data_IF_676902787574
#
_entry.id   IF_676902787574
#
_cell.length_a   1.000
_cell.length_b   1.000
_cell.length_c   1.000
_cell.angle_alpha   90.00
_cell.angle_beta   90.00
_cell.angle_gamma   90.00
#
_symmetry.space_group_name_H-M   'P 1'
#
loop_
_entity.id
_entity.type
_entity.pdbx_description
1 polymer ?
#
# COMPACT_ATOMS: atom_id res chain seq x y z
N UNK A 1 25.99 -28.57 11.28
CA UNK A 1 24.95 -28.21 10.70
C UNK A 1 25.52 -28.11 9.28
N UNK A 2 24.59 -29.44 8.48
CA UNK A 2 25.45 -29.82 7.23
C UNK A 2 25.26 -28.70 5.98
N UNK A 3 26.03 -28.64 5.43
CA UNK A 3 26.43 -27.14 4.49
C UNK A 3 24.58 -26.87 3.66
N UNK A 4 23.96 -28.37 3.35
CA UNK A 4 22.95 -28.90 2.60
C UNK A 4 21.33 -27.87 3.66
N UNK A 5 21.75 -27.90 4.75
CA UNK A 5 20.56 -27.36 5.71
C UNK A 5 20.73 -25.57 5.69
N UNK A 6 22.06 -25.14 5.94
CA UNK A 6 22.74 -23.66 5.95
C UNK A 6 21.91 -23.11 4.95
N UNK A 7 22.45 -23.91 3.97
CA UNK A 7 21.60 -22.88 2.52
C UNK A 7 20.77 -22.87 2.36
N UNK A 8 19.75 -23.49 2.94
CA UNK A 8 17.85 -23.57 2.89
C UNK A 8 17.57 -22.93 4.17
N UNK A 9 18.25 -22.45 5.39
CA UNK A 9 18.11 -21.90 5.86
C UNK A 9 18.01 -20.27 5.65
N UNK A 10 19.22 -20.02 4.88
CA UNK A 10 19.74 -18.88 4.54
C UNK A 10 18.71 -18.49 2.98
N UNK A 11 18.76 -19.44 2.43
CA UNK A 11 17.69 -18.84 1.43
C UNK A 11 15.85 -18.08 2.34
N UNK A 12 15.80 -19.70 2.75
CA UNK A 12 14.53 -18.77 3.98
C UNK A 12 14.26 -17.78 4.40
N UNK A 13 15.61 -17.33 5.09
CA UNK A 13 15.89 -15.93 5.75
C UNK A 13 15.71 -14.77 4.52
N UNK A 14 16.20 -15.33 3.45
CA UNK A 14 16.01 -13.95 2.34
C UNK A 14 14.72 -14.02 1.96
N UNK A 15 13.99 -14.67 1.50
CA UNK A 15 12.48 -15.02 0.57
C UNK A 15 11.82 -14.47 1.85
N UNK A 16 12.11 -14.36 3.30
CA UNK A 16 11.14 -14.05 4.40
C UNK A 16 10.86 -12.57 4.98
N UNK A 17 12.74 -11.85 4.51
CA UNK A 17 12.60 -10.71 4.19
C UNK A 17 12.25 -9.85 3.30
N UNK A 18 12.77 -10.42 1.62
CA UNK A 18 11.86 -10.16 1.01
C UNK A 18 10.22 -9.65 0.62
N UNK A 19 9.91 -10.62 1.12
CA UNK A 19 7.83 -10.44 1.79
C UNK A 19 7.57 -9.87 2.34
N UNK A 20 8.37 -9.68 4.24
CA UNK A 20 7.90 -8.68 4.74
C UNK A 20 8.10 -7.22 3.91
N UNK A 21 8.99 -6.93 3.10
CA UNK A 21 9.31 -5.34 2.71
C UNK A 21 7.51 -5.14 1.63
N UNK A 22 7.05 -6.56 1.12
CA UNK A 22 6.01 -6.49 0.18
C UNK A 22 4.45 -6.32 1.14
N UNK A 23 4.66 -6.80 2.18
CA UNK A 23 3.65 -6.64 2.85
C UNK A 23 3.01 -5.56 3.53
N UNK A 24 2.40 -5.07 2.45
CA UNK A 24 1.19 -3.51 3.43
C UNK A 24 0.09 -4.20 4.15
N UNK A 25 0.43 -4.10 5.72
CA UNK A 25 -0.86 -3.99 6.50
C UNK A 25 -2.14 -4.10 6.15
N UNK A 26 -2.82 -4.92 6.00
CA UNK A 26 -4.49 -4.29 5.83
C UNK A 26 -5.34 -3.76 6.57
N UNK A 27 -4.56 -3.57 7.76
CA UNK A 27 -4.97 -2.49 8.57
C UNK A 27 -5.05 -0.84 8.65
N UNK A 28 -6.27 -0.04 8.23
CA UNK A 28 -6.04 1.08 7.92
C UNK A 28 -5.47 1.67 9.09
N UNK A 29 -4.24 2.43 8.90
CA UNK A 29 -3.71 3.43 9.54
C UNK A 29 -4.49 4.44 10.09
N UNK A 30 -3.70 4.36 11.85
CA UNK A 30 -4.85 5.21 12.63
C UNK A 30 -4.90 6.66 11.93
N UNK A 31 -5.66 7.74 11.91
CA UNK A 31 -5.38 9.18 11.29
C UNK A 31 -6.02 9.94 12.25
N UNK A 32 -5.93 10.58 12.85
CA UNK A 32 -6.11 11.45 13.87
C UNK A 32 -7.11 12.10 13.31
N UNK A 33 -8.53 12.69 13.77
CA UNK A 33 -9.87 13.62 13.14
C UNK A 33 -9.28 14.78 12.29
N UNK A 34 -8.39 15.65 12.70
CA UNK A 34 -7.90 16.71 11.83
C UNK A 34 -7.74 15.66 10.24
N UNK A 35 -6.44 14.74 10.20
CA UNK A 35 -5.93 14.60 9.22
C UNK A 35 -6.77 13.28 8.18
N UNK A 36 -7.75 12.98 8.98
CA UNK A 36 -8.80 12.35 8.13
C UNK A 36 -9.99 13.11 7.29
N UNK A 37 -10.14 14.67 8.10
CA UNK A 37 -11.36 15.63 7.39
C UNK A 37 -10.33 16.37 6.24
N UNK A 38 -9.25 16.11 6.27
CA UNK A 38 -8.04 16.89 5.18
C UNK A 38 -8.16 16.01 3.92
N UNK A 39 -8.04 14.31 4.28
CA UNK A 39 -8.33 13.68 3.49
C UNK A 39 -9.46 13.21 2.11
N UNK A 40 -10.68 13.43 3.59
CA UNK A 40 -11.76 13.13 2.79
C UNK A 40 -11.93 14.23 1.60
N UNK A 41 -11.69 15.54 2.59
CA UNK A 41 -11.78 17.05 1.17
C UNK A 41 -11.25 16.84 0.09
N UNK A 42 -10.03 16.71 0.17
CA UNK A 42 -8.68 16.14 -0.99
C UNK A 42 -9.70 15.02 -1.98
N UNK A 43 -9.97 13.58 -1.36
CA UNK A 43 -10.29 12.92 -2.02
C UNK A 43 -11.40 13.29 -2.91
N UNK A 44 -12.56 14.38 -2.30
CA UNK A 44 -13.99 15.12 -2.75
C UNK A 44 -13.61 16.08 -4.08
N UNK A 45 -12.33 16.48 -3.80
CA UNK A 45 -12.08 17.28 -4.93
C UNK A 45 -11.67 16.35 -6.35
N UNK A 46 -10.60 15.44 -5.79
CA UNK A 46 -10.39 14.70 -7.13
C UNK A 46 -11.24 13.57 -8.03
N UNK A 47 -12.26 13.50 -6.93
CA UNK A 47 -13.42 12.93 -7.50
C UNK A 47 -14.17 13.88 -8.55
N UNK A 48 -14.31 15.32 -8.53
CA UNK A 48 -14.99 16.50 -8.87
C UNK A 48 -14.35 16.51 -10.73
N UNK A 49 -13.15 16.34 -10.70
CA UNK A 49 -12.49 16.63 -11.66
C UNK A 49 -12.44 15.25 -12.90
N UNK A 50 -12.54 14.27 -12.58
CA UNK A 50 -13.15 13.35 -13.70
C UNK A 50 -14.14 12.78 -14.37
N UNK A 51 -15.21 13.87 -13.44
CA UNK A 51 -16.63 13.92 -14.13
C UNK A 51 -16.75 15.09 -15.11
N UNK A 52 -15.88 16.19 -15.35
CA UNK A 52 -16.19 17.17 -16.54
C UNK A 52 -15.22 16.89 -17.79
N UNK A 53 -14.77 16.32 -17.75
CA UNK A 53 -14.01 15.45 -19.26
C UNK A 53 -14.98 14.55 -20.06
N UNK A 54 -15.72 13.91 -19.68
CA UNK A 54 -16.71 13.00 -19.93
C UNK A 54 -18.17 13.81 -20.75
N UNK A 55 -18.23 15.08 -20.86
CA UNK A 55 -19.59 15.69 -21.05
C UNK A 55 -19.21 16.78 -21.62
N UNK A 56 -17.75 16.80 -22.48
CA UNK A 56 -17.32 18.05 -23.02
C UNK A 56 -17.40 17.44 -25.02
N UNK A 57 -17.23 16.66 -25.24
CA UNK A 57 -17.54 15.36 -26.35
C UNK A 57 -18.80 15.20 -27.16
N UNK A 58 -19.63 16.36 -27.64
CA UNK A 58 -20.80 16.35 -28.57
C UNK A 58 -21.14 17.18 -29.15
#
# INVERSE_FOLDING_TARGET
>A
MNRKKKINETLKKRAKKANAKLQQSNKPKYVNKAERARLESLSQFESTEQNTDINTTE
#
